data_IF_109343896448
#
_entry.id   IF_109343896448
#
_cell.length_a   1.000
_cell.length_b   1.000
_cell.length_c   1.000
_cell.angle_alpha   90.00
_cell.angle_beta   90.00
_cell.angle_gamma   90.00
#
_symmetry.space_group_name_H-M   'P 1'
#
loop_
_entity.id
_entity.type
_entity.pdbx_description
1 polymer ?
#
# COMPACT_ATOMS: atom_id res chain seq x y z
N UNK A 1 -37.58 -49.01 -46.05
CA UNK A 1 -39.16 -48.84 -45.20
C UNK A 1 -38.15 -48.59 -43.93
N UNK A 2 -38.18 -47.33 -43.27
CA UNK A 2 -38.95 -45.95 -42.80
C UNK A 2 -38.19 -45.44 -42.90
N UNK A 3 -37.60 -44.71 -43.55
CA UNK A 3 -36.90 -43.36 -43.22
C UNK A 3 -37.52 -42.52 -42.34
N UNK A 4 -36.87 -41.66 -41.15
CA UNK A 4 -37.45 -40.86 -39.76
C UNK A 4 -36.26 -39.60 -40.32
N UNK A 5 -36.64 -38.22 -40.21
CA UNK A 5 -35.84 -37.30 -40.39
C UNK A 5 -35.50 -36.49 -39.18
N UNK A 6 -34.05 -36.58 -38.69
CA UNK A 6 -33.74 -35.60 -37.43
C UNK A 6 -33.63 -34.12 -37.45
N UNK A 7 -34.38 -33.69 -36.67
CA UNK A 7 -34.48 -31.82 -36.42
C UNK A 7 -33.23 -31.41 -36.03
N UNK A 8 -32.91 -30.55 -36.50
CA UNK A 8 -31.64 -30.01 -36.45
C UNK A 8 -32.25 -28.97 -35.10
N UNK A 9 -31.70 -28.83 -34.06
CA UNK A 9 -32.07 -28.10 -32.95
C UNK A 9 -31.10 -26.07 -33.77
N UNK A 10 -31.93 -25.68 -33.73
CA UNK A 10 -30.71 -23.81 -34.18
C UNK A 10 -31.23 -23.61 -32.43
N UNK A 11 -29.44 -23.44 -32.56
CA UNK A 11 -29.04 -22.85 -31.03
C UNK A 11 -29.21 -20.84 -31.38
N UNK A 12 -29.85 -20.46 -30.43
CA UNK A 12 -30.69 -19.46 -30.02
C UNK A 12 -29.60 -18.81 -29.11
N UNK A 13 -28.34 -18.16 -29.91
CA UNK A 13 -27.57 -17.35 -28.83
C UNK A 13 -27.88 -16.20 -28.55
N UNK A 14 -28.99 -15.57 -27.97
CA UNK A 14 -29.31 -14.00 -28.14
C UNK A 14 -27.78 -13.76 -27.17
N UNK A 15 -27.21 -13.28 -27.93
CA UNK A 15 -25.90 -11.91 -27.13
C UNK A 15 -26.75 -10.95 -26.59
N UNK A 16 -26.89 -10.98 -25.58
CA UNK A 16 -26.88 -9.66 -24.30
C UNK A 16 -25.76 -8.38 -24.53
N UNK A 17 -25.71 -7.73 -25.75
CA UNK A 17 -25.00 -6.67 -25.42
C UNK A 17 -25.67 -5.83 -24.60
N UNK A 18 -24.49 -5.36 -23.67
CA UNK A 18 -24.04 -4.99 -23.07
C UNK A 18 -24.44 -3.39 -23.29
N UNK A 19 -25.95 -2.77 -23.11
CA UNK A 19 -25.84 -1.37 -23.45
C UNK A 19 -25.53 -0.32 -22.41
N UNK A 20 -24.77 -0.90 -21.23
CA UNK A 20 -24.37 0.02 -20.53
C UNK A 20 -22.74 1.01 -20.78
N UNK A 21 -22.09 0.48 -21.84
CA UNK A 21 -20.60 0.81 -21.77
C UNK A 21 -20.60 1.84 -23.48
N UNK A 22 -22.19 1.80 -24.03
CA UNK A 22 -22.77 2.89 -25.08
C UNK A 22 -23.42 4.52 -24.43
N UNK A 23 -22.70 4.57 -23.48
CA UNK A 23 -24.08 5.69 -22.88
C UNK A 23 -22.88 6.64 -22.52
N UNK A 24 -21.40 6.28 -21.74
CA UNK A 24 -20.82 7.42 -21.22
C UNK A 24 -20.00 8.11 -22.79
N UNK A 25 -20.72 9.35 -22.58
CA UNK A 25 -20.37 10.09 -24.01
C UNK A 25 -18.62 10.59 -23.69
N UNK A 26 -18.32 10.23 -24.81
CA UNK A 26 -16.73 10.18 -25.26
C UNK A 26 -16.77 11.43 -25.98
N UNK A 27 -16.21 12.00 -25.02
CA UNK A 27 -15.10 13.29 -25.70
C UNK A 27 -14.03 12.75 -26.72
N UNK A 28 -13.94 13.80 -27.82
CA UNK A 28 -13.27 13.55 -29.18
C UNK A 28 -12.01 12.53 -28.72
N UNK A 29 -11.90 12.48 -27.66
CA UNK A 29 -10.50 11.48 -26.96
C UNK A 29 -10.79 10.43 -26.41
N UNK A 30 -12.27 9.88 -26.99
CA UNK A 30 -12.31 8.64 -26.35
C UNK A 30 -12.02 8.04 -24.56
N UNK A 31 -11.82 9.35 -24.21
CA UNK A 31 -11.62 8.73 -22.47
C UNK A 31 -12.89 9.23 -21.40
N UNK A 32 -13.31 7.85 -20.98
CA UNK A 32 -14.28 8.19 -19.78
C UNK A 32 -14.17 9.04 -19.14
N UNK A 33 -15.03 10.31 -18.59
CA UNK A 33 -14.53 11.44 -17.95
C UNK A 33 -14.62 10.80 -16.41
N UNK A 34 -13.79 11.36 -15.58
CA UNK A 34 -13.72 10.88 -14.21
C UNK A 34 -14.86 11.80 -13.29
N UNK A 35 -15.19 13.19 -14.17
CA UNK A 35 -16.56 13.92 -13.22
C UNK A 35 -17.75 12.95 -13.73
N UNK A 36 -18.04 11.98 -14.86
CA UNK A 36 -19.26 11.32 -15.14
C UNK A 36 -18.99 10.03 -13.95
N UNK A 37 -17.91 9.80 -13.63
CA UNK A 37 -17.94 8.46 -12.89
C UNK A 37 -19.17 8.55 -11.39
N UNK A 38 -19.84 7.56 -10.91
CA UNK A 38 -20.71 7.71 -9.26
C UNK A 38 -19.77 7.41 -8.63
N UNK A 39 -19.17 8.28 -7.85
CA UNK A 39 -18.60 8.35 -6.86
C UNK A 39 -19.28 8.44 -5.57
N UNK A 40 -19.20 8.03 -4.52
CA UNK A 40 -19.82 8.00 -3.56
C UNK A 40 -19.61 9.67 -2.40
N UNK A 41 -20.72 10.18 -2.52
CA UNK A 41 -20.45 11.36 -1.70
C UNK A 41 -19.74 11.47 -0.65
N UNK A 42 -18.96 12.51 -0.64
CA UNK A 42 -17.87 12.79 0.87
C UNK A 42 -19.01 13.73 1.41
N UNK A 43 -19.81 13.26 2.42
CA UNK A 43 -20.56 14.23 3.23
C UNK A 43 -19.87 15.23 3.97
N UNK A 44 -20.78 16.68 5.16
CA UNK A 44 -20.13 17.21 5.67
C UNK A 44 -20.28 16.28 6.89
N UNK A 45 -18.84 16.72 7.80
CA UNK A 45 -18.93 16.08 9.14
C UNK A 45 -18.37 14.31 8.90
N UNK A 46 -18.09 14.03 7.68
CA UNK A 46 -17.34 12.54 7.73
C UNK A 46 -15.88 12.56 7.66
N UNK A 47 -15.23 11.66 8.01
CA UNK A 47 -14.20 10.88 8.11
C UNK A 47 -13.70 10.23 6.94
N UNK A 48 -12.75 10.55 5.89
CA UNK A 48 -12.46 9.40 5.39
C UNK A 48 -10.61 9.11 5.31
N UNK A 49 -10.61 7.91 5.45
CA UNK A 49 -9.12 7.36 5.91
C UNK A 49 -8.77 6.38 4.83
N UNK A 50 -8.13 6.93 4.27
CA UNK A 50 -7.76 6.82 2.31
C UNK A 50 -5.89 6.69 2.31
N UNK A 51 -5.94 5.40 2.13
CA UNK A 51 -4.35 4.99 1.33
C UNK A 51 -3.96 5.72 0.03
N UNK A 52 -2.41 6.51 0.25
CA UNK A 52 -2.20 7.13 -0.77
C UNK A 52 -1.20 6.49 -1.65
N UNK A 53 -1.50 5.19 -1.40
CA UNK A 53 -0.65 3.91 -2.20
C UNK A 53 1.19 4.06 -1.47
N UNK A 54 2.22 3.64 -2.12
CA UNK A 54 3.43 3.41 -1.70
C UNK A 54 4.57 4.50 -1.87
N UNK A 55 3.99 5.35 -2.90
CA UNK A 55 4.98 6.94 -2.74
C UNK A 55 4.73 7.89 -4.21
N UNK A 56 4.53 6.98 -5.19
CA UNK A 56 4.20 7.08 -6.89
C UNK A 56 3.18 7.90 -6.80
N UNK A 57 2.55 9.00 -6.61
CA UNK A 57 1.21 9.50 -6.89
C UNK A 57 0.69 9.06 -7.84
N UNK A 58 0.77 7.96 -9.44
CA UNK A 58 -0.29 7.81 -10.20
C UNK A 58 -0.55 5.88 -9.69
N UNK A 59 0.00 5.82 -8.90
CA UNK A 59 -0.58 4.37 -7.36
C UNK A 59 -1.51 5.07 -6.98
N UNK A 60 -2.14 6.15 -6.49
CA UNK A 60 -3.51 6.70 -5.88
C UNK A 60 -4.59 5.83 -7.03
N UNK A 61 -5.99 5.41 -5.75
CA UNK A 61 -6.71 5.04 -6.83
C UNK A 61 -7.52 6.34 -6.78
N UNK A 62 -8.17 5.95 -8.11
CA UNK A 62 -9.29 6.95 -8.27
C UNK A 62 -10.48 7.48 -7.21
N UNK A 63 -10.68 6.78 -6.16
CA UNK A 63 -11.61 7.30 -5.22
C UNK A 63 -10.70 7.97 -4.25
N UNK A 64 -9.40 7.27 -4.01
CA UNK A 64 -8.23 8.93 -3.50
C UNK A 64 -8.11 9.94 -3.65
N UNK A 65 -7.81 9.57 -5.27
CA UNK A 65 -8.45 11.10 -5.82
C UNK A 65 -9.57 12.09 -5.99
N UNK A 66 -10.82 11.64 -5.81
CA UNK A 66 -12.11 11.99 -5.81
C UNK A 66 -12.15 12.29 -4.31
N UNK A 67 -11.87 11.74 -3.13
CA UNK A 67 -11.91 12.48 -1.87
C UNK A 67 -10.96 13.72 -1.69
N UNK A 68 -9.71 13.65 -2.58
CA UNK A 68 -8.95 14.48 -2.43
C UNK A 68 -9.26 15.97 -3.19
N UNK A 69 -10.21 16.06 -4.63
CA UNK A 69 -11.39 16.73 -4.64
C UNK A 69 -12.36 17.38 -4.12
N UNK A 70 -12.77 16.96 -3.07
CA UNK A 70 -14.06 16.93 -2.57
C UNK A 70 -13.70 17.46 -1.46
N UNK A 71 -12.66 17.03 -0.53
CA UNK A 71 -12.44 17.44 1.32
C UNK A 71 -12.76 18.78 1.39
N UNK A 72 -12.58 19.21 2.85
CA UNK A 72 -12.72 20.45 3.27
C UNK A 72 -11.17 20.81 3.97
N UNK A 73 -10.20 19.71 4.94
CA UNK A 73 -9.24 19.53 4.96
C UNK A 73 -8.57 18.17 5.03
N UNK A 74 -7.38 17.94 4.80
CA UNK A 74 -6.94 16.75 4.90
C UNK A 74 -5.45 17.07 6.09
N UNK A 75 -5.51 15.88 6.57
CA UNK A 75 -4.89 15.57 7.68
C UNK A 75 -3.77 14.10 7.61
N UNK A 76 -2.46 14.51 7.13
CA UNK A 76 -1.48 13.91 6.21
C UNK A 76 -0.20 13.33 7.26
N UNK A 77 0.04 12.44 7.28
CA UNK A 77 1.67 12.21 8.05
C UNK A 77 2.59 11.83 7.18
N UNK A 78 3.84 11.76 7.61
CA UNK A 78 5.04 11.67 7.04
C UNK A 78 5.78 11.40 6.06
N UNK A 79 4.97 10.24 5.83
CA UNK A 79 4.89 8.68 4.16
C UNK A 79 4.16 9.03 3.32
N UNK A 80 3.16 10.35 3.66
CA UNK A 80 2.38 10.70 2.17
C UNK A 80 3.61 11.30 1.36
N UNK A 81 3.96 11.15 0.28
CA UNK A 81 4.36 12.08 -0.60
C UNK A 81 4.31 13.37 -0.87
N UNK A 82 4.76 14.35 -0.82
CA UNK A 82 4.49 15.74 -1.11
C UNK A 82 3.75 16.66 -2.22
N UNK A 83 4.61 14.86 -3.39
CA UNK A 83 4.24 15.61 -4.91
C UNK A 83 2.32 15.22 -4.33
N UNK A 84 2.00 14.30 -3.88
CA UNK A 84 0.53 13.95 -3.80
C UNK A 84 -0.11 15.00 -3.31
N UNK A 85 0.26 15.94 -2.70
CA UNK A 85 -0.80 17.08 -1.91
C UNK A 85 -0.86 18.31 -2.95
N UNK A 86 -0.12 17.95 -4.12
CA UNK A 86 -0.94 18.65 -5.34
C UNK A 86 -2.23 18.71 -5.77
N UNK A 87 -2.64 17.47 -5.82
CA UNK A 87 -4.01 17.15 -6.13
C UNK A 87 -5.05 17.24 -4.92
N UNK A 88 -4.93 18.34 -4.17
CA UNK A 88 -5.91 18.47 -3.23
C UNK A 88 -6.29 19.94 -3.91
N UNK A 89 -7.74 19.54 -3.59
CA UNK A 89 -8.68 21.44 -4.37
C UNK A 89 -8.12 22.07 -3.92
N UNK A 90 -8.13 23.35 -4.59
CA UNK A 90 -7.72 24.74 -3.92
C UNK A 90 -8.62 25.11 -3.20
N UNK A 91 -8.28 26.07 -1.93
CA UNK A 91 -8.88 26.22 -0.56
C UNK A 91 -9.12 25.35 0.26
N UNK A 92 -8.79 23.66 0.50
CA UNK A 92 -9.26 22.50 1.08
C UNK A 92 -7.90 22.66 1.80
N UNK A 93 -7.93 23.04 3.32
CA UNK A 93 -6.95 23.35 4.34
C UNK A 93 -5.93 21.87 4.27
N UNK A 94 -4.52 22.30 4.89
CA UNK A 94 -3.61 20.88 4.86
C UNK A 94 -3.08 20.98 6.32
N UNK A 95 -3.31 19.97 6.98
CA UNK A 95 -2.72 19.39 8.55
C UNK A 95 -1.64 18.61 8.49
N UNK A 96 -0.27 18.67 8.55
CA UNK A 96 0.54 17.37 8.76
C UNK A 96 0.62 16.98 10.28
N UNK A 97 0.16 15.89 10.45
CA UNK A 97 0.08 14.71 11.56
C UNK A 97 1.35 14.33 12.03
N UNK A 98 2.44 14.05 11.02
CA UNK A 98 3.55 13.36 11.75
C UNK A 98 4.53 14.11 12.57
N UNK A 99 5.99 13.29 12.75
CA UNK A 99 6.87 14.15 13.78
C UNK A 99 7.27 15.32 13.26
N UNK A 100 6.95 16.53 13.66
CA UNK A 100 7.89 17.95 13.69
C UNK A 100 9.07 17.61 14.64
N UNK A 101 9.89 18.50 13.28
CA UNK A 101 11.32 18.54 14.06
C UNK A 101 11.53 18.74 15.66
N UNK A 102 12.02 18.51 16.45
CA UNK A 102 12.72 18.47 17.60
C UNK A 102 11.26 18.41 18.66
N UNK A 103 9.91 18.51 18.40
CA UNK A 103 8.86 18.13 19.22
C UNK A 103 8.78 17.00 19.42
N UNK A 104 7.52 16.42 20.37
CA UNK A 104 7.27 15.34 20.29
C UNK A 104 6.23 15.11 19.66
N UNK A 105 6.20 13.54 18.78
CA UNK A 105 5.25 12.87 18.13
C UNK A 105 4.18 13.03 18.61
N UNK A 106 2.84 13.92 18.07
CA UNK A 106 2.04 13.23 18.41
C UNK A 106 1.63 12.56 18.66
N UNK A 107 0.77 11.97 19.88
CA UNK A 107 0.07 10.75 20.26
C UNK A 107 -0.81 10.87 19.16
N UNK A 108 -1.14 9.15 18.83
CA UNK A 108 -1.91 8.47 18.03
C UNK A 108 -3.57 9.65 18.64
N UNK A 109 -3.69 9.05 19.76
CA UNK A 109 -4.83 9.80 20.32
C UNK A 109 -5.17 11.44 20.28
N UNK A 110 -4.30 12.19 20.12
CA UNK A 110 -3.79 13.59 19.59
C UNK A 110 -4.86 13.41 17.84
N UNK A 111 -3.71 12.52 16.87
CA UNK A 111 -4.37 12.71 15.80
C UNK A 111 -6.11 12.20 15.26
N UNK A 112 -6.71 11.16 16.59
CA UNK A 112 -7.81 11.31 16.76
C UNK A 112 -8.60 11.93 16.60
N UNK A 113 -8.26 12.34 18.21
CA UNK A 113 -9.23 13.94 18.44
C UNK A 113 -9.60 14.47 17.89
N UNK A 114 -8.62 15.08 16.66
CA UNK A 114 -8.44 16.42 16.05
C UNK A 114 -9.24 15.79 14.50
N UNK A 115 -9.38 14.21 14.70
CA UNK A 115 -10.17 14.23 13.63
C UNK A 115 -11.52 14.41 13.65
N UNK A 116 -12.01 14.04 15.35
CA UNK A 116 -13.43 14.14 15.76
C UNK A 116 -13.91 15.57 15.62
N UNK A 117 -12.68 16.49 15.92
CA UNK A 117 -13.11 18.04 16.14
C UNK A 117 -13.75 18.88 14.63
N UNK A 118 -12.48 18.48 13.89
CA UNK A 118 -12.84 18.53 12.24
C UNK A 118 -14.21 18.27 12.37
N UNK A 119 -13.95 16.96 12.13
CA UNK A 119 -15.69 16.18 11.89
C UNK A 119 -16.92 16.71 12.73
N UNK A 120 -17.18 16.60 14.35
CA UNK A 120 -18.06 18.19 14.73
C UNK A 120 -18.25 18.93 14.04
N UNK A 121 -17.27 20.25 13.57
CA UNK A 121 -17.71 21.45 13.13
C UNK A 121 -17.59 21.23 11.58
N UNK A 122 -18.59 19.73 11.13
CA UNK A 122 -19.21 19.76 9.84
C UNK A 122 -18.26 19.64 8.46
N UNK A 123 -16.97 18.94 8.81
CA UNK A 123 -16.20 19.76 7.57
C UNK A 123 -15.81 17.97 7.21
N UNK A 124 -15.09 17.92 5.96
CA UNK A 124 -15.31 16.90 5.32
C UNK A 124 -13.73 16.35 5.53
N UNK A 125 -13.37 15.04 6.44
CA UNK A 125 -11.93 15.37 6.40
C UNK A 125 -11.62 13.91 5.93
N UNK A 126 -10.96 14.54 5.37
CA UNK A 126 -9.54 13.61 4.53
C UNK A 126 -8.27 13.54 5.21
N UNK A 127 -8.30 12.30 5.85
CA UNK A 127 -7.27 11.53 6.80
C UNK A 127 -6.04 10.58 5.45
N UNK A 128 -5.25 11.17 4.95
CA UNK A 128 -4.67 10.79 4.26
C UNK A 128 -3.09 10.24 4.62
N UNK A 129 -2.85 8.71 4.34
CA UNK A 129 -2.32 7.62 5.37
C UNK A 129 -1.21 7.53 4.05
N UNK A 130 -0.12 6.96 4.06
CA UNK A 130 0.81 6.35 3.39
C UNK A 130 0.36 5.00 3.20
N UNK A 131 0.66 4.60 2.24
CA UNK A 131 0.31 3.05 1.80
C UNK A 131 -1.20 2.56 1.66
N UNK A 132 -1.81 1.92 2.78
CA UNK A 132 -2.87 1.58 2.85
C UNK A 132 -3.26 1.54 4.66
N UNK A 133 -4.40 2.19 4.97
CA UNK A 133 -4.80 2.42 6.01
C UNK A 133 -4.45 1.25 7.16
N UNK A 134 -5.08 0.32 6.67
CA UNK A 134 -5.12 -0.97 7.87
C UNK A 134 -3.98 -2.17 7.58
N UNK A 135 -3.13 -1.67 6.56
CA UNK A 135 -1.84 -2.03 6.58
C UNK A 135 -0.29 -1.25 7.46
N UNK A 136 -0.13 -2.06 9.12
CA UNK A 136 0.50 -1.55 9.68
C UNK A 136 0.52 0.13 9.37
N UNK A 137 -0.55 0.67 9.77
CA UNK A 137 -0.71 2.00 9.33
C UNK A 137 -1.54 2.43 10.90
N UNK A 138 -2.03 1.91 11.63
CA UNK A 138 -3.18 2.25 12.44
C UNK A 138 -4.54 2.63 12.21
N UNK A 139 -4.89 2.39 11.13
CA UNK A 139 -6.30 2.66 10.58
C UNK A 139 -7.20 2.13 11.08
N UNK A 140 -7.10 1.03 12.13
CA UNK A 140 -8.10 0.42 13.10
C UNK A 140 -8.68 1.22 14.31
N UNK A 141 -7.49 1.40 14.58
CA UNK A 141 -7.30 2.36 16.08
C UNK A 141 -8.02 3.40 15.71
N UNK A 142 -7.78 4.69 14.68
CA UNK A 142 -8.32 5.42 14.54
C UNK A 142 -9.72 5.20 14.12
N UNK A 143 -10.40 4.40 13.01
CA UNK A 143 -11.62 3.86 13.23
C UNK A 143 -12.88 3.40 14.22
N UNK A 144 -11.75 3.48 15.39
CA UNK A 144 -12.53 2.27 16.48
C UNK A 144 -12.29 3.79 17.21
N UNK A 145 -11.58 5.02 17.55
CA UNK A 145 -12.00 6.10 18.13
C UNK A 145 -13.08 6.98 17.13
N UNK A 146 -13.12 6.86 15.78
CA UNK A 146 -13.81 7.69 15.55
C UNK A 146 -15.75 6.73 15.80
N UNK A 147 -15.58 5.35 15.27
CA UNK A 147 -16.79 4.96 15.89
C UNK A 147 -17.66 5.26 17.19
N UNK A 148 -16.70 5.18 18.13
CA UNK A 148 -16.86 5.42 19.52
C UNK A 148 -17.02 7.16 19.67
N UNK A 149 -16.78 8.12 19.02
CA UNK A 149 -17.19 9.14 19.16
C UNK A 149 -18.38 9.17 18.47
N UNK A 150 -19.46 8.29 17.56
CA UNK A 150 -20.27 8.32 16.73
C UNK A 150 -19.86 9.14 15.39
N UNK A 151 -18.55 9.03 14.98
CA UNK A 151 -18.44 10.12 14.13
C UNK A 151 -18.17 8.93 12.85
N UNK A 152 -18.84 9.71 11.41
CA UNK A 152 -19.35 8.72 10.53
C UNK A 152 -17.73 8.62 9.56
N UNK A 153 -17.52 7.41 9.03
CA UNK A 153 -16.24 7.20 8.74
C UNK A 153 -16.24 6.34 7.32
N UNK A 154 -15.46 6.46 6.27
CA UNK A 154 -15.22 5.70 5.22
C UNK A 154 -13.50 5.38 5.36
N UNK A 155 -13.80 4.12 4.79
CA UNK A 155 -11.77 3.51 4.38
C UNK A 155 -11.78 3.44 2.98
N UNK A 156 -10.92 3.70 2.48
CA UNK A 156 -10.19 3.64 1.17
C UNK A 156 -9.21 3.09 1.30
N UNK A 157 -9.25 2.04 0.67
CA UNK A 157 -7.88 0.97 0.33
C UNK A 157 -7.00 2.22 -0.72
N UNK A 158 -5.63 1.51 -0.26
CA UNK A 158 -4.59 1.84 -0.88
C UNK A 158 -3.51 0.84 -1.52
N UNK A 159 -2.38 0.81 -2.51
CA UNK A 159 -1.56 -0.15 -2.45
C UNK A 159 -0.44 -0.19 -1.61
N UNK A 160 -0.55 -1.18 -0.28
CA UNK A 160 0.43 -1.10 0.13
C UNK A 160 1.89 -1.89 -0.29
N UNK A 161 2.76 -0.65 0.42
CA UNK A 161 4.39 -0.87 0.32
C UNK A 161 5.01 -2.51 -0.31
N UNK A 162 4.19 -3.22 0.70
CA UNK A 162 4.66 -4.59 0.14
C UNK A 162 3.86 -5.78 -0.31
N UNK A 163 3.27 -4.72 -1.34
CA UNK A 163 3.04 -5.33 -2.71
C UNK A 163 2.97 -4.32 -3.98
N UNK A 164 2.63 -2.76 -4.04
CA UNK A 164 3.44 -2.11 -4.99
C UNK A 164 4.72 -1.66 -4.82
N UNK A 165 5.62 -1.81 -4.03
CA UNK A 165 6.79 -1.47 -4.01
C UNK A 165 7.74 -2.90 -4.37
N UNK A 166 7.12 -3.71 -3.56
CA UNK A 166 7.70 -5.45 -4.38
C UNK A 166 7.67 -4.98 -6.14
N UNK A 167 6.55 -4.85 -6.41
CA UNK A 167 6.13 -4.74 -8.39
C UNK A 167 7.20 -3.81 -8.53
N UNK A 168 7.68 -2.84 -8.00
CA UNK A 168 8.47 -1.34 -8.46
C UNK A 168 10.33 -2.23 -8.21
N UNK A 169 9.95 -2.86 -7.54
CA UNK A 169 11.63 -3.31 -7.37
C UNK A 169 11.61 -4.95 -8.13
N UNK A 170 10.69 -5.00 -9.29
CA UNK A 170 10.90 -6.31 -10.19
C UNK A 170 10.64 -7.83 -8.94
N UNK A 171 9.95 -7.53 -7.73
CA UNK A 171 10.28 -8.65 -6.64
C UNK A 171 8.48 -8.78 -6.74
N UNK A 172 8.03 -10.29 -7.66
CA UNK A 172 6.76 -10.77 -7.47
C UNK A 172 6.57 -11.53 -5.75
N UNK A 173 5.26 -11.03 -5.76
CA UNK A 173 4.88 -11.47 -4.37
C UNK A 173 4.78 -12.63 -3.93
N UNK A 174 4.16 -13.20 -5.36
CA UNK A 174 4.04 -14.46 -4.94
C UNK A 174 4.53 -15.24 -6.83
N UNK A 175 4.67 -16.09 -6.87
CA UNK A 175 5.24 -16.70 -8.06
C UNK A 175 5.56 -18.38 -8.37
N UNK A 176 4.83 -18.41 -9.20
CA UNK A 176 3.55 -20.38 -9.49
C UNK A 176 5.27 -20.97 -9.03
N UNK A 177 6.42 -20.64 -9.56
CA UNK A 177 7.67 -21.84 -9.28
C UNK A 177 8.47 -21.67 -7.96
N UNK A 178 7.80 -20.44 -7.35
CA UNK A 178 8.74 -20.34 -6.23
C UNK A 178 8.06 -20.25 -4.59
N UNK A 179 6.92 -19.89 -5.06
CA UNK A 179 6.21 -19.66 -3.82
C UNK A 179 4.63 -18.84 -3.93
N UNK A 180 3.45 -19.95 -3.01
CA UNK A 180 2.24 -20.14 -3.05
C UNK A 180 1.89 -19.35 -1.55
N UNK A 181 2.75 -18.62 -1.19
CA UNK A 181 2.16 -18.40 -0.01
C UNK A 181 3.30 -16.87 0.90
N UNK A 182 2.50 -16.11 1.25
CA UNK A 182 3.23 -14.80 1.75
C UNK A 182 3.11 -14.53 3.07
N UNK A 183 3.83 -14.15 3.98
CA UNK A 183 3.33 -13.13 5.24
C UNK A 183 4.06 -12.41 5.28
N UNK A 184 3.37 -11.55 5.66
CA UNK A 184 3.52 -10.11 6.09
C UNK A 184 3.12 -9.61 7.65
N UNK A 185 4.40 -8.90 8.08
CA UNK A 185 4.56 -8.93 9.25
C UNK A 185 5.33 -7.46 9.65
N UNK A 186 5.24 -6.98 10.96
CA UNK A 186 5.95 -5.97 11.16
C UNK A 186 7.39 -6.20 12.00
N UNK A 187 8.13 -5.56 11.94
CA UNK A 187 9.55 -5.80 11.98
C UNK A 187 9.54 -5.22 14.22
N UNK A 188 9.08 -4.53 14.31
CA UNK A 188 8.86 -3.77 15.20
C UNK A 188 7.60 -3.84 16.07
N UNK A 189 7.40 -3.79 17.46
CA UNK A 189 6.24 -3.59 18.16
C UNK A 189 6.09 -2.12 18.55
N UNK A 190 5.13 -1.56 19.24
CA UNK A 190 4.86 0.15 19.84
C UNK A 190 6.15 0.64 20.91
N UNK A 191 7.03 -0.17 21.28
CA UNK A 191 8.25 0.06 22.12
C UNK A 191 9.77 -0.01 20.85
N UNK A 192 9.48 -0.53 19.89
CA UNK A 192 10.45 -0.27 18.48
C UNK A 192 11.66 -1.78 18.58
N UNK A 193 10.96 -2.57 19.54
CA UNK A 193 11.80 -3.78 19.47
C UNK A 193 11.28 -4.66 18.67
N UNK A 194 12.04 -6.20 18.50
CA UNK A 194 11.11 -7.09 17.84
C UNK A 194 10.02 -7.56 18.62
N UNK A 195 8.75 -7.69 17.99
CA UNK A 195 7.78 -8.21 18.65
C UNK A 195 7.63 -9.64 19.26
N UNK A 196 7.50 -9.52 20.19
CA UNK A 196 7.76 -11.04 21.49
C UNK A 196 6.75 -11.52 21.37
N UNK A 197 5.49 -10.85 20.92
CA UNK A 197 4.10 -11.95 20.60
C UNK A 197 4.08 -12.66 18.97
N UNK A 198 4.98 -12.40 18.11
CA UNK A 198 4.87 -13.30 17.18
C UNK A 198 5.59 -14.81 17.07
N UNK A 199 5.16 -15.63 17.00
CA UNK A 199 6.03 -17.11 16.83
C UNK A 199 6.32 -17.24 15.43
N UNK A 200 7.76 -16.67 15.68
CA UNK A 200 9.20 -16.89 14.95
C UNK A 200 9.28 -17.79 14.40
N UNK A 201 9.27 -18.91 15.24
CA UNK A 201 9.71 -20.53 14.99
C UNK A 201 8.67 -20.85 14.14
N UNK A 202 7.25 -20.73 14.41
CA UNK A 202 6.31 -20.97 13.06
C UNK A 202 6.53 -20.06 11.94
N UNK A 203 6.72 -18.92 11.69
CA UNK A 203 6.69 -18.18 10.94
C UNK A 203 7.68 -18.54 9.70
N UNK A 204 8.78 -18.77 10.36
CA UNK A 204 9.81 -19.25 9.86
C UNK A 204 9.84 -20.93 8.84
N UNK A 205 9.02 -21.47 8.88
CA UNK A 205 8.43 -22.20 8.14
C UNK A 205 7.13 -22.53 7.42
N UNK A 206 6.24 -21.56 8.15
CA UNK A 206 4.67 -21.43 7.45
C UNK A 206 4.44 -20.88 5.85
N UNK A 207 5.56 -19.69 5.78
CA UNK A 207 5.65 -19.12 4.00
C UNK A 207 7.33 -19.33 3.51
N UNK A 208 7.10 -19.67 2.10
CA UNK A 208 8.75 -19.69 1.81
C UNK A 208 8.70 -17.88 1.39
N UNK A 209 8.22 -16.84 1.65
CA UNK A 209 8.06 -15.50 1.49
C UNK A 209 7.45 -14.62 2.83
N UNK A 210 8.49 -13.68 3.16
CA UNK A 210 8.45 -13.34 4.36
C UNK A 210 8.78 -11.50 3.83
N UNK A 211 7.50 -10.79 4.37
CA UNK A 211 7.07 -9.53 3.91
C UNK A 211 6.84 -8.26 4.81
N UNK A 212 8.45 -8.28 5.10
CA UNK A 212 8.51 -7.07 7.01
C UNK A 212 8.47 -5.35 6.81
N UNK A 213 7.26 -4.76 7.38
CA UNK A 213 7.47 -3.83 7.75
C UNK A 213 8.21 -3.49 8.89
N UNK A 214 8.88 -1.81 8.77
CA UNK A 214 9.82 -1.05 9.87
C UNK A 214 10.81 -1.95 10.31
N UNK A 215 11.32 -2.99 9.62
CA UNK A 215 12.23 -4.50 9.99
C UNK A 215 13.89 -4.25 9.88
N UNK A 216 13.96 -2.62 9.10
CA UNK A 216 15.28 -2.02 8.99
C UNK A 216 16.49 -2.28 10.29
N UNK A 217 15.62 -1.55 11.23
CA UNK A 217 16.28 -1.47 12.51
C UNK A 217 16.62 -2.77 13.39
N UNK A 218 16.13 -3.95 13.26
CA UNK A 218 15.68 -4.76 13.86
C UNK A 218 16.33 -6.07 13.23
N UNK A 219 16.78 -6.16 12.00
CA UNK A 219 16.96 -7.11 10.56
C UNK A 219 17.66 -8.22 11.37
N UNK A 220 19.56 -7.45 12.01
CA UNK A 220 20.03 -8.24 12.58
C UNK A 220 19.58 -9.68 13.33
N UNK A 221 18.47 -9.02 14.73
CA UNK A 221 17.72 -10.11 15.80
C UNK A 221 17.21 -10.72 14.53
N UNK A 222 16.16 -10.16 13.64
CA UNK A 222 14.94 -11.18 12.67
C UNK A 222 15.81 -11.96 12.33
N UNK A 223 17.43 -12.00 11.54
CA UNK A 223 17.77 -12.81 10.68
C UNK A 223 18.44 -14.07 11.68
N UNK A 224 19.02 -13.32 12.42
CA UNK A 224 19.65 -14.71 13.71
C UNK A 224 18.52 -15.69 14.55
N UNK A 225 17.33 -15.14 14.27
CA UNK A 225 16.16 -15.32 15.11
C UNK A 225 15.91 -16.39 13.99
N UNK A 226 15.36 -16.15 12.93
CA UNK A 226 14.80 -16.88 11.54
C UNK A 226 15.72 -18.00 10.97
N UNK A 227 17.37 -17.29 11.43
CA UNK A 227 18.26 -18.85 11.11
C UNK A 227 18.18 -19.82 12.20
N UNK A 228 17.81 -19.48 13.52
CA UNK A 228 17.75 -20.47 14.83
C UNK A 228 16.94 -21.19 14.40
N UNK A 229 15.77 -20.61 13.61
CA UNK A 229 14.32 -21.44 13.50
C UNK A 229 14.62 -22.35 12.21
N UNK A 230 15.67 -22.73 11.81
CA UNK A 230 15.91 -23.34 10.36
C UNK A 230 15.96 -22.77 9.06
N UNK A 231 15.69 -21.92 8.65
CA UNK A 231 16.03 -21.70 7.25
C UNK A 231 17.24 -20.81 6.61
N UNK A 232 17.34 -20.97 5.66
CA UNK A 232 18.65 -21.39 5.06
C UNK A 232 19.67 -20.41 4.92
N UNK A 233 20.79 -19.75 5.42
CA UNK A 233 21.86 -18.91 5.43
C UNK A 233 21.52 -18.09 4.56
N UNK A 234 21.58 -18.39 2.96
CA UNK A 234 22.30 -18.12 2.52
C UNK A 234 20.66 -18.02 1.12
N UNK A 235 19.56 -17.92 2.00
CA UNK A 235 18.29 -17.30 1.60
C UNK A 235 18.53 -16.07 1.33
N UNK A 236 17.62 -15.21 0.15
CA UNK A 236 18.32 -13.97 -0.24
C UNK A 236 17.55 -13.07 0.31
N UNK A 237 17.59 -12.01 0.85
CA UNK A 237 17.37 -10.94 1.66
C UNK A 237 17.08 -9.62 0.82
N UNK A 238 16.02 -9.19 0.41
CA UNK A 238 16.06 -7.34 -0.53
C UNK A 238 15.40 -6.47 0.35
N UNK A 239 16.40 -5.62 0.27
CA UNK A 239 15.58 -4.36 1.11
C UNK A 239 15.32 -3.33 0.13
N UNK A 240 14.05 -2.68 -0.11
CA UNK A 240 13.16 -2.11 -0.84
C UNK A 240 13.57 -0.68 -0.24
N UNK A 241 14.25 0.33 -0.56
CA UNK A 241 13.79 1.56 0.14
C UNK A 241 13.19 2.65 -0.87
N UNK A 242 12.34 3.24 -0.72
CA UNK A 242 11.66 4.54 -0.94
C UNK A 242 10.82 4.31 -2.29
N UNK A 243 10.23 2.75 -1.77
CA UNK A 243 9.15 2.34 -2.77
C UNK A 243 8.37 2.95 -3.84
N UNK A 244 8.73 2.89 -5.09
CA UNK A 244 8.30 3.82 -6.49
C UNK A 244 7.95 5.47 -6.63
N UNK A 245 9.34 5.87 -6.00
CA UNK A 245 9.72 7.05 -5.80
C UNK A 245 10.99 7.31 -6.72
N UNK A 246 10.93 8.16 -7.52
CA UNK A 246 12.55 8.38 -7.91
C UNK A 246 14.03 7.65 -8.10
N UNK A 247 14.06 8.36 -6.21
CA UNK A 247 15.21 7.70 -5.23
C UNK A 247 15.18 6.40 -4.91
N UNK A 248 14.06 5.61 -5.10
CA UNK A 248 13.80 4.18 -4.64
C UNK A 248 15.72 3.12 -5.14
N UNK A 249 15.86 2.67 -4.14
CA UNK A 249 17.01 1.69 -3.96
C UNK A 249 16.10 0.24 -3.52
N UNK A 250 17.05 -0.65 -4.37
CA UNK A 250 17.09 -2.05 -3.98
C UNK A 250 18.28 -2.62 -3.66
N UNK A 251 18.81 -2.90 -2.30
CA UNK A 251 20.02 -3.76 -1.50
C UNK A 251 19.59 -5.20 -1.56
N UNK A 252 20.36 -5.90 -2.02
CA UNK A 252 20.01 -7.63 -1.81
C UNK A 252 21.21 -7.82 -1.22
N UNK A 253 21.18 -8.94 -0.10
CA UNK A 253 22.48 -9.41 0.41
C UNK A 253 21.16 -11.22 1.06
N UNK A 254 22.18 -12.15 1.26
CA UNK A 254 22.07 -13.30 2.34
C UNK A 254 20.82 -13.04 3.64
N UNK A 255 20.62 -13.90 4.47
CA UNK A 255 19.57 -13.99 5.67
C UNK A 255 20.48 -14.03 6.90
N UNK A 256 22.14 -14.45 6.15
CA UNK A 256 23.20 -14.97 6.94
C UNK A 256 24.19 -13.40 7.26
N UNK A 257 23.76 -12.72 6.23
CA UNK A 257 24.40 -11.57 6.04
C UNK A 257 23.83 -10.08 6.42
N UNK A 258 22.36 -10.47 6.67
CA UNK A 258 21.64 -9.63 6.35
C UNK A 258 22.18 -8.79 7.97
N UNK A 259 21.80 -8.81 9.33
CA UNK A 259 22.64 -8.21 10.59
C UNK A 259 23.81 -7.45 10.14
N UNK A 260 25.03 -7.65 9.41
CA UNK A 260 26.35 -7.11 9.14
C UNK A 260 25.64 -5.97 8.19
N UNK A 261 25.01 -6.37 6.92
CA UNK A 261 24.65 -5.11 5.91
C UNK A 261 24.02 -4.16 6.31
N UNK A 262 23.22 -4.14 7.32
CA UNK A 262 22.35 -2.85 7.48
C UNK A 262 23.10 -2.40 8.74
N UNK A 263 24.32 -2.70 9.37
CA UNK A 263 25.29 -2.59 10.49
C UNK A 263 26.45 -1.56 9.62
N UNK A 264 26.99 -2.32 8.58
CA UNK A 264 28.06 -1.63 7.75
C UNK A 264 27.22 -0.24 6.32
N UNK A 265 26.32 -0.73 6.15
CA UNK A 265 25.37 -0.28 5.12
C UNK A 265 24.10 0.84 5.57
N UNK A 266 24.29 2.15 4.54
CA UNK A 266 23.05 2.91 4.71
C UNK A 266 22.10 2.28 4.00
N UNK A 267 20.87 2.04 4.61
CA UNK A 267 19.50 2.03 4.32
C UNK A 267 19.00 2.86 4.54
N UNK A 268 18.45 3.91 3.33
CA UNK A 268 17.25 4.60 3.62
C UNK A 268 15.75 3.74 3.76
N UNK A 269 15.07 5.37 4.84
CA UNK A 269 13.89 4.72 5.45
C UNK A 269 12.78 5.53 4.59
N UNK A 270 11.83 5.25 4.59
CA UNK A 270 10.95 3.80 4.63
C UNK A 270 11.57 2.74 4.15
N UNK A 271 11.22 1.51 4.18
CA UNK A 271 12.06 0.64 3.59
C UNK A 271 11.04 -0.61 3.97
N UNK A 272 10.63 -1.18 3.35
CA UNK A 272 10.35 -3.03 2.96
C UNK A 272 11.45 -3.99 2.82
N UNK A 273 11.16 -4.65 3.92
CA UNK A 273 12.48 -6.06 3.85
C UNK A 273 11.77 -7.44 3.19
N UNK A 274 12.24 -8.08 1.98
CA UNK A 274 11.66 -9.06 1.70
C UNK A 274 12.85 -10.49 2.30
N UNK A 275 12.28 -11.59 2.66
CA UNK A 275 13.24 -12.84 2.94
C UNK A 275 12.78 -13.89 1.73
N UNK A 276 13.23 -14.30 1.21
CA UNK A 276 12.75 -15.73 0.24
C UNK A 276 12.84 -15.76 -0.90
N UNK A 277 12.94 -16.77 -1.89
CA UNK A 277 13.51 -16.88 -3.10
C UNK A 277 12.86 -16.16 -4.16
N UNK A 278 11.89 -15.47 -3.93
CA UNK A 278 10.92 -14.16 -4.55
C UNK A 278 12.25 -13.13 -4.72
N UNK A 279 12.98 -12.76 -3.98
CA UNK A 279 13.82 -11.78 -4.22
C UNK A 279 14.44 -11.91 -5.73
N UNK A 280 15.15 -13.19 -5.82
CA UNK A 280 15.88 -13.72 -7.30
C UNK A 280 15.32 -13.05 -8.38
N UNK A 281 13.80 -13.04 -8.82
CA UNK A 281 13.33 -12.69 -9.74
C UNK A 281 13.89 -11.46 -10.19
N UNK A 282 13.95 -10.26 -9.31
CA UNK A 282 14.62 -9.13 -9.46
C UNK A 282 15.96 -8.92 -10.70
N UNK A 283 16.38 -9.86 -10.80
CA UNK A 283 17.33 -9.72 -11.31
C UNK A 283 17.03 -9.57 -13.00
N UNK A 284 16.08 -10.20 -13.53
CA UNK A 284 15.44 -10.71 -14.57
C UNK A 284 14.71 -9.33 -14.94
N UNK A 285 13.69 -8.90 -13.55
CA UNK A 285 12.28 -8.10 -13.43
C UNK A 285 12.67 -6.67 -13.24
N UNK A 286 13.92 -5.84 -13.25
CA UNK A 286 14.09 -4.94 -12.68
C UNK A 286 13.54 -3.99 -13.89
N UNK A 287 12.54 -3.81 -14.16
CA UNK A 287 12.12 -3.08 -14.84
C UNK A 287 11.75 -1.45 -14.73
N UNK A 288 11.57 -0.95 -13.36
CA UNK A 288 12.10 0.35 -12.84
C UNK A 288 13.21 0.81 -12.99
N UNK A 289 14.15 0.87 -13.79
CA UNK A 289 15.69 1.42 -14.07
C UNK A 289 15.87 2.91 -13.98
N UNK A 290 16.86 3.08 -14.16
CA UNK A 290 17.19 4.71 -13.90
C UNK A 290 16.41 5.56 -15.28
N UNK A 291 16.21 5.07 -16.26
CA UNK A 291 15.54 5.69 -17.03
C UNK A 291 14.28 6.34 -17.33
N UNK A 292 13.61 4.92 -16.73
CA UNK A 292 11.87 5.52 -16.04
C UNK A 292 12.12 6.07 -14.85
N UNK A 293 13.61 5.86 -13.79
CA UNK A 293 13.29 6.72 -12.70
C UNK A 293 13.52 7.89 -12.55
N UNK A 294 13.98 8.81 -13.89
CA UNK A 294 14.25 9.93 -14.35
C UNK A 294 13.28 10.30 -14.84
N UNK A 295 12.33 9.83 -15.98
CA UNK A 295 11.14 10.07 -16.75
C UNK A 295 9.99 9.37 -16.44
N UNK A 296 9.87 9.46 -15.10
CA UNK A 296 8.57 8.96 -14.84
C UNK A 296 7.06 8.59 -15.85
N UNK A 297 7.14 9.85 -16.63
CA UNK A 297 6.15 9.95 -17.54
C UNK A 297 6.16 9.63 -18.79
N UNK A 298 7.20 9.17 -19.06
CA UNK A 298 7.88 9.35 -20.07
C UNK A 298 7.25 7.53 -21.28
#
# INVERSE_FOLDING_TARGET
>A
MDGTPTKSAQDKSAGTTDTRAQQAGADATGFARLDAEPFPVFEPGWVWLVGAGPGAPGLMSLLCYHAMQTCDVVVYDALVNADILRWVRPGAATEYAGKRGGKPSPVQADISIRLIELAKAGKRVLRLKGGDPFMFGRGGEESQTLAKAGIPFRIVPGITAGVGGLAYAGIPSTHRDTNHAVIFLTGHDASGKMPANVNWQAIATAAPVLVMYMAVKNLGEIAATLLAAGRSPDEPVAIVSNASLPHQQVQVTTLAEAGTFVADNAVPTPAIVVVGKASQWRTLLDWYGPALRENPIG
#
